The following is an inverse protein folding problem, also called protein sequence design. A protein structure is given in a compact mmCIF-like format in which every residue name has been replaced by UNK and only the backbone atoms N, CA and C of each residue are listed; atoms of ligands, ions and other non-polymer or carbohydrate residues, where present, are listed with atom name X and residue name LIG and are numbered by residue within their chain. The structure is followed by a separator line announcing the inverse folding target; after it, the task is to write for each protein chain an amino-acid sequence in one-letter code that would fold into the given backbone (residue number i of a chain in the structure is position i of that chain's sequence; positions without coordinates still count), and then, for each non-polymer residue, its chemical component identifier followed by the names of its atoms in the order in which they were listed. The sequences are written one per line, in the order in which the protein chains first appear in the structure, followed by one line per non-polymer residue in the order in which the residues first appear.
data_IF_223953115037
#
_entry.id   IF_223953115037
#
_cell.length_a   1.000
_cell.length_b   1.000
_cell.length_c   1.000
_cell.angle_alpha   90.00
_cell.angle_beta   90.00
_cell.angle_gamma   90.00
#
_symmetry.space_group_name_H-M   'P 1'
#
loop_
_entity.id
_entity.type
_entity.pdbx_description
1 polymer ?
#
# COMPACT_ATOMS: atom_id res chain seq x y z
N UNK A 1 0.19 -13.83 -13.41
CA UNK A 1 1.63 -13.72 -13.59
C UNK A 1 1.90 -14.51 -11.85
N UNK A 2 3.10 -15.19 -11.84
CA UNK A 2 3.80 -15.93 -10.81
C UNK A 2 4.05 -14.98 -10.20
N UNK A 3 3.40 -15.53 -8.26
CA UNK A 3 4.17 -14.15 -7.30
C UNK A 3 5.72 -14.36 -7.08
N UNK A 4 6.39 -14.77 -7.73
CA UNK A 4 8.32 -14.68 -7.36
C UNK A 4 8.67 -14.13 -8.46
N UNK A 5 8.81 -12.77 -8.60
CA UNK A 5 9.90 -12.21 -9.30
C UNK A 5 10.79 -11.54 -7.74
N UNK A 6 12.14 -11.08 -8.51
CA UNK A 6 13.36 -10.64 -7.35
C UNK A 6 13.16 -9.15 -6.78
N UNK A 7 13.34 -8.89 -5.37
CA UNK A 7 13.65 -8.16 -4.70
C UNK A 7 13.61 -6.75 -4.93
N UNK A 8 12.42 -6.36 -5.12
CA UNK A 8 12.38 -4.92 -5.42
C UNK A 8 12.17 -4.70 -3.76
N UNK A 9 13.09 -3.26 -2.70
CA UNK A 9 12.39 -3.22 -1.73
C UNK A 9 10.83 -2.96 -1.11
N UNK A 10 10.85 -3.64 -0.76
CA UNK A 10 9.38 -4.21 0.25
C UNK A 10 9.28 -2.62 1.09
N UNK A 11 9.85 -1.74 1.33
CA UNK A 11 10.02 -1.52 2.52
C UNK A 11 9.25 -0.01 2.19
N UNK A 12 8.78 0.49 2.99
CA UNK A 12 7.92 1.82 2.75
C UNK A 12 8.07 3.32 3.99
N UNK A 13 7.96 3.82 3.66
CA UNK A 13 8.32 4.79 5.48
C UNK A 13 7.16 6.39 4.01
N UNK A 14 6.33 6.76 5.35
CA UNK A 14 6.16 8.24 4.80
C UNK A 14 6.55 9.18 5.73
N UNK A 15 6.81 10.34 5.55
CA UNK A 15 7.18 11.52 6.31
C UNK A 15 6.35 11.52 7.33
N UNK A 16 6.50 12.18 8.21
CA UNK A 16 5.71 12.32 9.59
C UNK A 16 5.21 13.75 9.23
N UNK A 17 3.96 14.06 9.40
CA UNK A 17 2.93 14.80 9.08
C UNK A 17 3.33 15.84 10.51
N UNK A 18 3.47 17.29 10.50
CA UNK A 18 3.73 18.06 11.19
C UNK A 18 2.87 17.65 12.37
N UNK A 19 2.83 17.64 13.25
CA UNK A 19 2.15 17.89 14.37
C UNK A 19 1.31 19.25 14.15
N UNK A 20 0.05 19.62 14.53
CA UNK A 20 -0.38 20.76 14.29
C UNK A 20 -0.39 21.41 15.07
N UNK A 21 -0.10 22.65 15.25
CA UNK A 21 0.28 23.59 16.39
C UNK A 21 -1.01 24.23 17.04
N UNK A 22 -2.17 23.63 16.70
CA UNK A 22 -3.57 24.11 17.04
C UNK A 22 -4.64 22.45 16.90
N UNK A 23 -5.37 22.53 17.92
CA UNK A 23 -6.31 21.38 17.48
C UNK A 23 -7.35 21.70 16.68
N UNK A 24 -6.58 20.58 15.58
CA UNK A 24 -7.86 20.24 14.21
C UNK A 24 -8.44 21.05 12.88
N UNK A 25 -8.05 21.55 11.95
CA UNK A 25 -8.74 21.13 10.63
C UNK A 25 -7.29 20.50 9.89
N UNK A 26 -7.81 19.27 9.25
CA UNK A 26 -7.49 18.40 8.77
C UNK A 26 -7.16 19.30 7.03
N UNK A 27 -6.28 19.67 6.59
CA UNK A 27 -5.92 20.30 4.93
C UNK A 27 -4.80 18.92 4.44
N UNK A 28 -5.49 18.31 3.93
CA UNK A 28 -4.69 17.67 2.28
C UNK A 28 -3.32 16.85 2.58
N UNK A 29 -3.92 15.75 2.65
CA UNK A 29 -3.28 14.32 1.98
C UNK A 29 -3.99 14.60 0.81
N UNK A 30 -3.64 14.35 -0.28
CA UNK A 30 -4.52 14.62 -1.62
C UNK A 30 -5.34 13.61 -1.54
N UNK A 31 -6.54 13.85 -1.34
CA UNK A 31 -7.68 12.74 -1.52
C UNK A 31 -8.45 12.83 -2.99
N UNK A 32 -8.45 12.46 -3.50
CA UNK A 32 -8.85 11.75 -5.04
C UNK A 32 -10.26 11.26 -4.65
N UNK A 33 -11.25 12.03 -4.78
CA UNK A 33 -12.20 11.51 -4.97
C UNK A 33 -13.46 10.67 -3.99
N UNK A 34 -14.20 12.04 -3.63
CA UNK A 34 -15.57 11.81 -3.24
C UNK A 34 -15.70 11.23 -1.50
N UNK A 35 -16.59 12.03 -0.41
CA UNK A 35 -17.41 11.67 0.49
C UNK A 35 -16.67 11.85 2.24
N UNK A 36 -16.85 13.32 2.41
CA UNK A 36 -16.92 13.61 3.81
C UNK A 36 -17.53 12.68 5.14
N UNK A 37 -16.68 11.79 5.04
CA UNK A 37 -17.20 11.20 6.52
C UNK A 37 -16.36 10.85 7.00
N UNK A 38 -15.87 11.64 8.59
CA UNK A 38 -15.33 11.72 9.69
C UNK A 38 -15.97 10.65 10.11
N UNK A 39 -15.17 9.62 9.59
CA UNK A 39 -15.19 7.98 10.53
C UNK A 39 -13.68 8.00 11.68
N UNK A 40 -14.55 7.72 12.68
CA UNK A 40 -13.10 8.06 13.79
C UNK A 40 -12.00 7.11 14.03
N UNK A 41 -11.36 7.08 12.54
CA UNK A 41 -9.68 6.39 13.16
C UNK A 41 -9.16 7.84 13.13
N UNK A 42 -8.15 7.90 14.20
CA UNK A 42 -7.44 8.84 14.12
C UNK A 42 -5.84 8.56 12.93
N UNK A 43 -5.74 10.01 11.82
CA UNK A 43 -5.04 9.82 11.09
C UNK A 43 -3.66 9.50 11.44
N UNK A 44 -2.95 8.40 10.94
CA UNK A 44 -1.85 8.35 11.58
C UNK A 44 -0.59 9.48 11.38
N UNK A 45 -0.01 9.63 12.04
CA UNK A 45 0.66 11.22 12.29
C UNK A 45 2.52 10.38 11.22
N UNK A 46 2.31 8.98 11.20
CA UNK A 46 3.60 8.76 10.33
C UNK A 46 3.00 6.81 9.63
N UNK A 47 3.63 6.34 8.91
CA UNK A 47 3.51 5.06 8.56
C UNK A 47 4.88 4.76 8.16
N UNK A 48 5.27 3.35 8.63
CA UNK A 48 5.97 2.18 8.17
C UNK A 48 5.39 1.08 7.35
N UNK A 49 6.24 0.26 6.94
CA UNK A 49 6.03 -1.16 6.35
C UNK A 49 6.76 -1.67 5.54
N UNK A 50 6.28 -3.02 5.79
CA UNK A 50 7.40 -4.39 5.07
C UNK A 50 6.70 -5.15 4.58
N UNK A 51 7.15 -5.45 3.35
CA UNK A 51 6.38 -6.79 2.90
C UNK A 51 5.09 -6.85 1.52
N UNK A 52 4.77 -7.35 1.05
CA UNK A 52 3.97 -6.92 0.38
C UNK A 52 2.57 -8.42 -0.13
N UNK A 53 1.39 -8.25 0.44
CA UNK A 53 0.28 -8.60 0.41
C UNK A 53 -0.31 -9.14 -0.55
N UNK A 54 -0.02 -8.30 -1.28
CA UNK A 54 -0.59 -7.85 -2.75
C UNK A 54 0.35 -6.91 -3.01
N UNK A 55 0.42 -6.78 -4.50
CA UNK A 55 1.26 -5.85 -5.33
C UNK A 55 0.18 -6.01 -7.06
N UNK A 56 0.54 -4.77 -7.26
CA UNK A 56 -0.56 -4.66 -8.86
C UNK A 56 0.84 -3.58 -9.71
N UNK A 57 1.30 -4.10 -11.01
CA UNK A 57 2.52 -3.89 -11.77
C UNK A 57 1.73 -4.07 -12.71
N UNK A 58 1.86 -2.78 -13.78
CA UNK A 58 1.71 -2.95 -15.67
C UNK A 58 2.63 -2.02 -15.61
N UNK A 59 2.56 -2.08 -16.90
CA UNK A 59 3.94 -1.92 -18.38
C UNK A 59 3.09 -0.90 -19.13
N UNK A 60 2.11 -0.85 -18.89
CA UNK A 60 0.97 0.15 -19.79
C UNK A 60 0.72 1.13 -18.57
N UNK A 61 0.34 2.33 -19.43
CA UNK A 61 -0.32 3.73 -18.74
C UNK A 61 -1.42 2.88 -17.42
N UNK A 62 -1.57 3.57 -16.42
CA UNK A 62 -2.46 3.25 -15.49
C UNK A 62 -3.83 3.30 -15.88
N UNK A 63 -4.99 2.93 -15.67
CA UNK A 63 -6.05 2.67 -16.19
C UNK A 63 -7.37 2.75 -15.22
N UNK A 64 -8.77 2.76 -15.55
CA UNK A 64 -9.55 2.26 -14.17
C UNK A 64 -9.35 1.44 -13.93
N UNK A 65 -9.54 0.20 -14.60
CA UNK A 65 -9.48 -1.42 -14.46
C UNK A 65 -8.34 -1.51 -13.22
N UNK A 66 -7.23 -1.19 -13.69
CA UNK A 66 -6.39 -1.01 -12.62
C UNK A 66 -6.54 -0.76 -11.13
N UNK A 67 -7.04 0.40 -11.16
CA UNK A 67 -7.54 1.06 -10.19
C UNK A 67 -8.83 0.55 -9.52
N UNK A 68 -9.46 -0.27 -10.40
CA UNK A 68 -11.51 -1.01 -9.83
C UNK A 68 -10.23 -2.45 -8.55
N UNK A 69 -9.25 -2.90 -9.57
CA UNK A 69 -8.49 -3.90 -9.00
C UNK A 69 -7.48 -3.41 -7.48
N UNK A 70 -6.93 -2.49 -7.66
CA UNK A 70 -6.56 -1.83 -6.29
C UNK A 70 -7.62 -1.57 -5.36
N UNK A 71 -8.71 -1.15 -5.39
CA UNK A 71 -10.42 -0.48 -4.63
C UNK A 71 -10.89 -1.68 -4.10
N UNK A 72 -11.04 -2.84 -4.80
CA UNK A 72 -11.30 -4.31 -4.37
C UNK A 72 -10.69 -4.68 -2.82
N UNK A 73 -9.47 -4.04 -2.46
CA UNK A 73 -9.06 -4.24 -1.00
C UNK A 73 -9.48 -3.26 0.27
N UNK A 74 -9.50 -2.42 -0.73
CA UNK A 74 -9.65 -0.76 0.31
C UNK A 74 -11.19 0.01 0.43
N UNK A 75 -11.98 -1.43 1.10
CA UNK A 75 -12.83 -0.94 2.11
C UNK A 75 -13.19 0.01 2.44
N UNK A 76 -14.23 1.01 2.80
CA UNK A 76 -13.99 1.75 3.67
C UNK A 76 -14.67 1.44 4.84
N UNK A 77 -15.20 0.31 5.38
CA UNK A 77 -15.68 -0.28 6.53
C UNK A 77 -14.26 -0.79 7.21
N UNK A 78 -13.19 -0.75 6.14
CA UNK A 78 -12.01 -1.38 7.23
C UNK A 78 -10.86 -0.40 6.65
N UNK A 79 -10.95 0.69 7.37
CA UNK A 79 -9.67 1.96 6.86
C UNK A 79 -8.15 1.73 7.05
N UNK A 80 -8.32 0.68 7.64
CA UNK A 80 -6.25 0.30 7.97
C UNK A 80 -6.07 -0.25 7.40
N UNK A 81 -6.89 -0.87 5.75
CA UNK A 81 -6.35 -1.39 4.57
C UNK A 81 -5.91 -0.55 3.72
N UNK A 82 -4.51 -0.12 3.26
CA UNK A 82 -4.02 0.93 2.54
C UNK A 82 -3.07 0.10 1.43
N UNK A 83 -3.49 0.87 0.48
CA UNK A 83 -2.32 0.48 -1.05
C UNK A 83 -1.47 1.87 -0.57
N UNK A 84 -0.17 1.65 -1.34
CA UNK A 84 1.27 2.71 -1.38
C UNK A 84 1.83 2.22 -2.66
N UNK A 85 2.06 3.45 -3.03
CA UNK A 85 2.57 3.38 -4.32
C UNK A 85 2.71 4.69 -5.48
N UNK A 86 2.86 4.35 -6.61
CA UNK A 86 3.27 5.40 -7.76
C UNK A 86 3.14 5.27 -9.24
N UNK A 87 2.60 6.43 -9.63
CA UNK A 87 2.81 6.01 -11.39
C UNK A 87 3.73 7.22 -12.22
N UNK A 88 3.88 6.33 -13.05
CA UNK A 88 5.43 7.26 -13.65
C UNK A 88 3.98 8.40 -13.94
N UNK A 89 4.74 9.75 -14.04
CA UNK A 89 4.07 10.67 -14.76
C UNK A 89 4.47 10.65 -16.30
N UNK A 90 5.00 10.35 -16.99
CA UNK A 90 5.17 9.60 -18.28
C UNK A 90 4.73 8.37 -18.58
N UNK A 91 3.84 7.69 -18.46
CA UNK A 91 4.03 5.85 -18.80
C UNK A 91 4.29 5.72 -20.26
N UNK A 92 4.52 6.64 -21.34
CA UNK A 92 4.17 6.26 -22.75
C UNK A 92 5.69 6.65 -22.99
N UNK A 93 7.12 7.14 -22.34
CA UNK A 93 8.18 6.94 -22.61
C UNK A 93 9.12 6.14 -21.98
N UNK A 94 10.23 5.39 -22.11
CA UNK A 94 11.26 5.14 -21.62
C UNK A 94 10.85 4.97 -20.30
N UNK A 95 11.29 4.10 -19.80
CA UNK A 95 11.63 3.78 -18.16
C UNK A 95 13.06 4.18 -17.80
N UNK A 96 13.24 5.20 -16.95
CA UNK A 96 14.63 5.20 -16.42
C UNK A 96 15.05 3.97 -15.74
N UNK A 97 16.13 3.87 -15.45
CA UNK A 97 16.76 2.30 -14.66
C UNK A 97 16.23 2.07 -13.36
N UNK A 98 15.69 3.01 -12.67
CA UNK A 98 15.43 3.18 -11.65
C UNK A 98 13.62 2.38 -11.58
N UNK A 99 13.30 2.77 -12.32
CA UNK A 99 11.63 2.44 -12.57
C UNK A 99 11.95 1.41 -13.39
N UNK A 100 12.71 0.13 -13.96
CA UNK A 100 12.39 -0.51 -14.62
C UNK A 100 11.35 -2.12 -14.27
N UNK A 101 12.40 -1.81 -13.32
CA UNK A 101 10.80 -2.99 -11.95
C UNK A 101 9.72 -2.85 -11.38
N UNK A 102 9.64 -1.65 -11.40
CA UNK A 102 8.56 -0.87 -11.35
C UNK A 102 7.26 -1.12 -12.26
N UNK A 103 7.74 -0.78 -13.53
CA UNK A 103 6.89 -0.62 -14.40
C UNK A 103 6.10 0.93 -14.47
N UNK A 104 5.18 1.42 -15.77
CA UNK A 104 4.46 2.39 -15.56
C UNK A 104 3.79 2.53 -13.96
N UNK A 105 3.11 1.92 -13.62
CA UNK A 105 2.92 2.01 -12.08
C UNK A 105 3.16 0.58 -11.43
N UNK A 106 3.07 1.08 -9.55
CA UNK A 106 3.61 0.08 -9.10
C UNK A 106 3.06 0.59 -7.24
N UNK A 107 1.77 -0.42 -7.52
CA UNK A 107 1.02 -0.08 -5.46
C UNK A 107 1.59 -2.00 -5.15
N UNK A 108 1.15 -1.82 -3.66
CA UNK A 108 1.60 -2.84 -2.56
C UNK A 108 0.31 -1.85 -1.72
N UNK A 109 -0.24 -3.69 -1.15
CA UNK A 109 -0.83 -3.69 0.07
C UNK A 109 0.17 -3.65 1.28
N UNK A 110 0.50 -3.84 2.29
CA UNK A 110 1.65 -4.36 3.19
C UNK A 110 1.44 -5.50 3.43
N UNK A 111 2.36 -6.26 3.78
CA UNK A 111 2.45 -7.35 5.01
C UNK A 111 2.02 -7.33 6.56
N UNK A 112 2.80 -6.44 6.64
CA UNK A 112 3.26 -5.93 7.95
C UNK A 112 3.10 -4.00 8.01
N UNK A 113 2.57 -3.15 8.65
CA UNK A 113 2.16 -1.90 8.55
C UNK A 113 2.46 -1.46 10.13
N UNK A 114 3.06 -0.66 10.21
CA UNK A 114 3.28 -0.08 11.89
C UNK A 114 2.53 1.67 11.24
N UNK A 115 1.46 2.02 11.94
CA UNK A 115 0.87 3.19 12.29
C UNK A 115 1.41 3.95 13.05
N UNK A 116 1.99 5.43 13.62
CA UNK A 116 1.94 5.66 14.55
C UNK A 116 0.83 6.74 14.65
N UNK A 117 -0.18 6.68 15.84
CA UNK A 117 -0.98 8.18 16.26
C UNK A 117 -0.05 8.96 16.86
N UNK A 118 -1.48 9.85 17.16
CA UNK A 118 -1.13 10.93 18.20
C UNK A 118 -0.97 10.21 19.64
N UNK A 119 -1.78 9.77 20.23
CA UNK A 119 -1.69 8.72 21.26
C UNK A 119 -1.18 7.48 21.43
N UNK A 120 -0.74 6.90 20.27
CA UNK A 120 -0.78 5.46 20.29
C UNK A 120 0.35 5.16 19.04
N UNK A 121 -0.23 3.54 18.74
CA UNK A 121 0.33 3.20 17.49
C UNK A 121 -0.36 1.83 17.38
N UNK A 122 -0.10 1.29 15.78
CA UNK A 122 -1.02 0.18 15.29
C UNK A 122 -0.04 -0.73 14.36
N UNK A 123 0.20 -1.55 15.00
CA UNK A 123 0.68 -2.94 13.79
C UNK A 123 -0.29 -3.51 13.54
N UNK A 124 -0.66 -3.60 12.35
CA UNK A 124 -1.37 -4.32 11.28
C UNK A 124 -0.79 -5.13 10.36
N UNK A 125 -0.89 -6.45 10.13
CA UNK A 125 -0.43 -7.85 9.33
C UNK A 125 -1.79 -8.01 8.33
N UNK A 126 -1.16 -8.05 7.00
CA UNK A 126 -2.45 -8.21 5.97
C UNK A 126 -1.85 -10.07 5.69
N UNK A 127 -3.18 -10.63 5.28
CA UNK A 127 -2.85 -11.74 4.84
C UNK A 127 -3.71 -12.03 3.62
N UNK A 128 -3.35 -12.05 2.30
CA UNK A 128 -4.12 -12.11 1.09
C UNK A 128 -4.13 -13.13 0.19
N UNK A 129 -5.14 -14.29 -0.24
CA UNK A 129 -4.70 -15.21 -1.14
C UNK A 129 -6.13 -15.36 -2.36
N UNK A 130 -5.11 -15.69 -3.24
CA UNK A 130 -6.38 -15.94 -4.73
C UNK A 130 -6.29 -16.94 -5.30
N UNK A 131 -7.06 -18.05 -5.30
CA UNK A 131 -7.04 -19.07 -6.02
C UNK A 131 -7.32 -19.27 -7.57
N UNK A 132 -7.57 -18.07 -7.69
CA UNK A 132 -7.26 -18.10 -9.39
C UNK A 132 -5.73 -17.64 -9.48
N UNK A 133 -4.72 -17.20 -9.07
CA UNK A 133 -3.58 -16.83 -9.04
C UNK A 133 -2.45 -18.30 -8.02
N UNK A 134 -3.17 -19.63 -7.95
CA UNK A 134 -2.39 -20.39 -7.37
C UNK A 134 -1.73 -19.98 -6.18
N UNK A 135 -2.47 -18.85 -5.53
CA UNK A 135 -1.96 -18.55 -4.14
C UNK A 135 -2.86 -18.84 -3.24
N UNK A 136 -2.09 -19.85 -2.29
CA UNK A 136 -2.89 -20.28 -1.03
C UNK A 136 -2.57 -19.70 -0.02
N UNK A 137 -3.81 -20.04 1.52
CA UNK A 137 -3.64 -19.16 2.42
C UNK A 137 -2.46 -19.74 3.10
N UNK A 138 -2.29 -20.89 3.05
CA UNK A 138 -1.02 -21.07 3.34
C UNK A 138 0.39 -20.60 3.14
N UNK A 139 0.27 -20.66 1.54
CA UNK A 139 1.37 -19.59 1.03
C UNK A 139 1.77 -18.39 1.80
N UNK A 140 0.13 -17.40 1.57
CA UNK A 140 0.45 -16.06 2.15
C UNK A 140 0.77 -15.80 3.79
N UNK A 141 0.20 -16.89 4.67
CA UNK A 141 0.85 -17.20 5.74
C UNK A 141 2.33 -17.59 6.05
N UNK A 142 3.45 -18.34 5.25
CA UNK A 142 4.31 -18.68 4.89
C UNK A 142 5.20 -17.79 4.82
N UNK A 143 4.66 -16.89 3.51
CA UNK A 143 5.29 -15.77 3.59
C UNK A 143 5.33 -14.27 4.75
N UNK A 144 4.38 -14.26 5.23
CA UNK A 144 4.57 -13.27 6.28
C UNK A 144 4.97 -13.71 7.51
N UNK A 145 5.41 -15.14 7.80
CA UNK A 145 6.15 -15.57 8.62
C UNK A 145 7.73 -15.40 7.98
N UNK A 146 7.50 -15.67 7.10
CA UNK A 146 9.31 -15.30 6.79
C UNK A 146 9.62 -13.42 6.32
N UNK A 147 8.80 -12.66 6.63
CA UNK A 147 8.53 -11.45 6.32
C UNK A 147 9.09 -11.34 8.19
N UNK A 148 8.93 -11.59 9.33
CA UNK A 148 8.97 -11.10 10.39
C UNK A 148 9.87 -11.83 10.88
N UNK A 149 10.14 -13.18 10.40
CA UNK A 149 11.82 -13.57 10.74
C UNK A 149 12.87 -12.84 10.56
N UNK A 150 12.76 -12.38 9.09
CA UNK A 150 13.57 -11.52 8.32
C UNK A 150 13.78 -9.91 9.33
N UNK A 151 12.41 -9.13 9.40
CA UNK A 151 12.97 -8.21 9.97
C UNK A 151 12.76 -7.93 11.52
#
# INVERSE_FOLDING_TARGET
QAQRQSSLPRCFFSARAPLPDTPALAVGSSSNGNGSHKEQWEQPVSVAGVGSAVFFRGTDPFSLHDWRAIKRFLSRDCPMIRAYGAIRFDASSDASVEWEDYGAFYFVVPQVEFSELEEGSVLATTIAWDDSLSWTYQSAVDELQSTLHEA
#
